data_IF_495247332646
#
_entry.id   IF_495247332646
#
_cell.length_a   1.000
_cell.length_b   1.000
_cell.length_c   1.000
_cell.angle_alpha   90.00
_cell.angle_beta   90.00
_cell.angle_gamma   90.00
#
_symmetry.space_group_name_H-M   'P 1'
#
loop_
_entity.id
_entity.type
_entity.pdbx_description
1 polymer ?
#
# COMPACT_ATOMS: atom_id res chain seq x y z
N UNK A 1 12.35 -16.44 2.37
CA UNK A 1 11.85 -16.65 0.88
C UNK A 1 10.88 -15.19 0.59
N UNK A 2 11.15 -14.06 0.01
CA UNK A 2 10.32 -13.43 -0.48
C UNK A 2 8.83 -13.08 -0.89
N UNK A 3 8.20 -12.87 -0.47
CA UNK A 3 6.82 -13.20 -0.81
C UNK A 3 6.34 -12.76 -2.15
N UNK A 4 6.03 -12.90 -2.98
CA UNK A 4 5.34 -12.35 -4.40
C UNK A 4 4.44 -11.10 -3.57
N UNK A 5 3.33 -11.44 -2.96
CA UNK A 5 2.10 -10.63 -2.97
C UNK A 5 2.38 -10.69 -1.22
N UNK A 6 1.43 -9.57 -0.92
CA UNK A 6 1.30 -8.93 0.64
C UNK A 6 -0.08 -8.84 0.65
N UNK A 7 -0.63 -8.98 1.76
CA UNK A 7 -1.64 -8.28 2.14
C UNK A 7 -1.53 -7.87 3.10
N UNK A 8 -2.64 -7.20 3.55
CA UNK A 8 -2.71 -5.85 4.37
C UNK A 8 -1.80 -6.08 5.68
N UNK A 9 -1.85 -7.12 6.32
CA UNK A 9 -0.62 -7.69 7.51
C UNK A 9 0.30 -7.73 6.87
N UNK A 10 1.23 -8.22 6.11
CA UNK A 10 2.48 -8.05 5.70
C UNK A 10 2.73 -6.13 5.18
N UNK A 11 1.85 -5.57 4.56
CA UNK A 11 2.36 -4.05 4.72
C UNK A 11 2.17 -3.72 6.34
N UNK A 12 1.27 -3.70 7.06
CA UNK A 12 1.27 -3.25 8.44
C UNK A 12 2.50 -3.61 9.05
N UNK A 13 3.27 -5.12 8.90
CA UNK A 13 4.55 -5.83 9.68
C UNK A 13 5.89 -4.73 8.71
N UNK A 14 5.63 -4.59 7.79
CA UNK A 14 6.69 -4.01 6.93
C UNK A 14 6.67 -2.41 7.48
N UNK A 15 5.72 -1.68 8.19
CA UNK A 15 5.78 -0.40 7.78
C UNK A 15 5.48 0.09 9.62
N UNK A 16 5.19 -1.05 10.45
CA UNK A 16 4.67 -0.32 11.68
C UNK A 16 3.41 -0.19 12.05
N UNK A 17 2.81 0.42 11.13
CA UNK A 17 1.39 1.15 11.10
C UNK A 17 0.43 0.21 10.77
N UNK A 18 -0.51 0.76 11.66
CA UNK A 18 -2.22 0.17 11.30
C UNK A 18 -2.97 0.12 10.01
N UNK A 19 -3.48 -0.76 9.66
CA UNK A 19 -4.39 -0.80 8.04
C UNK A 19 -4.89 0.52 8.51
N UNK A 20 -5.79 1.24 9.14
CA UNK A 20 -6.50 2.30 9.29
C UNK A 20 -6.11 3.19 8.86
N UNK A 21 -4.47 3.11 9.51
CA UNK A 21 -3.35 4.49 9.41
C UNK A 21 -3.08 4.65 7.97
N UNK A 22 -2.57 3.10 7.77
CA UNK A 22 -1.71 2.75 6.12
C UNK A 22 -2.91 3.56 4.58
N UNK A 23 -4.60 2.84 5.18
CA UNK A 23 -5.64 3.72 4.46
C UNK A 23 -5.54 4.87 4.51
N UNK A 24 -6.02 5.66 5.30
CA UNK A 24 -5.73 7.30 5.60
C UNK A 24 -4.78 7.86 5.26
N UNK A 25 -4.04 7.38 5.63
CA UNK A 25 -2.17 8.25 4.98
C UNK A 25 -1.44 7.80 4.04
N UNK A 26 -1.82 6.90 3.10
CA UNK A 26 -1.08 6.38 1.92
C UNK A 26 -2.22 5.76 1.23
N UNK A 27 -2.97 4.49 1.30
CA UNK A 27 -3.66 3.56 0.34
C UNK A 27 -4.96 4.48 -0.04
N UNK A 28 -5.50 5.46 0.48
CA UNK A 28 -6.73 6.00 -0.13
C UNK A 28 -6.86 7.55 -0.19
N UNK A 29 -5.06 7.91 -0.12
CA UNK A 29 -4.84 9.10 -0.33
C UNK A 29 -4.59 9.88 -1.81
N UNK A 30 -5.75 10.64 -2.33
CA UNK A 30 -5.59 10.72 -3.83
C UNK A 30 -3.92 10.82 -4.46
N UNK A 31 -3.49 11.41 -4.06
CA UNK A 31 -1.74 11.47 -4.75
C UNK A 31 -0.98 10.33 -4.97
N UNK A 32 -1.55 9.24 -3.65
CA UNK A 32 -1.04 7.90 -3.93
C UNK A 32 -1.93 6.75 -4.61
N UNK A 33 -3.32 7.25 -4.32
CA UNK A 33 -3.71 5.76 -5.18
C UNK A 33 -3.89 5.98 -6.50
N UNK A 34 -3.47 7.19 -7.25
CA UNK A 34 -3.50 7.11 -8.80
C UNK A 34 -1.84 6.49 -9.35
N UNK A 35 -1.20 6.13 -7.95
CA UNK A 35 0.09 5.44 -8.71
C UNK A 35 -0.25 4.50 -8.45
N UNK A 36 -0.90 3.75 -7.36
CA UNK A 36 -1.11 2.21 -6.42
C UNK A 36 -2.02 1.45 -7.55
N UNK A 37 -3.29 2.12 -7.55
CA UNK A 37 -4.43 1.06 -7.81
C UNK A 37 -4.50 0.60 -9.37
N UNK A 38 -4.66 -0.86 -9.09
CA UNK A 38 -4.56 -1.51 -10.92
C UNK A 38 -5.34 -0.96 -11.54
N UNK A 39 -6.47 -0.04 -11.39
CA UNK A 39 -7.45 0.34 -12.11
C UNK A 39 -6.67 1.21 -13.04
N UNK A 40 -5.74 2.27 -11.93
CA UNK A 40 -4.69 3.39 -12.80
C UNK A 40 -3.06 2.90 -13.44
N UNK A 41 -3.02 1.40 -13.52
CA UNK A 41 -2.05 0.94 -14.11
C UNK A 41 -0.93 0.97 -12.95
N UNK A 42 -1.59 0.83 -11.80
CA UNK A 42 -0.81 0.73 -11.00
C UNK A 42 -0.37 -0.87 -10.14
N UNK A 43 -0.03 -1.19 -9.33
CA UNK A 43 0.19 -2.92 -8.92
C UNK A 43 -0.70 -3.00 -7.09
N UNK A 44 -1.70 -2.37 -6.79
CA UNK A 44 -2.60 -2.85 -5.51
C UNK A 44 -3.45 -2.81 -6.04
N UNK A 45 -4.26 -4.45 -5.64
CA UNK A 45 -5.97 -4.09 -5.52
C UNK A 45 -6.39 -3.67 -4.94
N UNK A 46 -7.60 -3.09 -4.61
CA UNK A 46 -8.54 -2.48 -3.82
C UNK A 46 -9.82 -3.39 -3.75
N UNK A 47 -10.03 -3.77 -2.84
CA UNK A 47 -10.90 -4.94 -2.57
C UNK A 47 -12.50 -4.06 -2.97
N UNK A 48 -13.68 -4.39 -3.68
CA UNK A 48 -14.69 -3.84 -4.50
C UNK A 48 -15.72 -4.71 -3.93
N UNK A 49 -15.66 -5.90 -3.45
CA UNK A 49 -16.82 -6.93 -3.17
C UNK A 49 -16.52 -7.62 -1.74
N UNK A 50 -17.36 -7.96 -0.88
CA UNK A 50 -17.34 -8.34 0.33
C UNK A 50 -16.57 -9.83 0.24
N UNK A 51 -15.67 -9.86 1.12
CA UNK A 51 -14.78 -11.33 1.12
C UNK A 51 -13.42 -11.34 0.17
N UNK A 52 -13.30 -10.18 -0.12
CA UNK A 52 -11.91 -9.90 -1.13
C UNK A 52 -11.27 -9.13 -0.44
N UNK A 53 -9.76 -9.28 -0.30
CA UNK A 53 -8.41 -8.97 0.61
C UNK A 53 -7.19 -7.92 -0.73
N UNK A 54 -6.64 -7.22 0.38
CA UNK A 54 -6.07 -6.12 -0.51
C UNK A 54 -4.96 -7.07 -0.84
N UNK A 55 -4.24 -6.74 -2.00
CA UNK A 55 -3.30 -7.95 -2.63
C UNK A 55 -2.16 -6.68 -3.50
N UNK A 56 -0.94 -6.47 -2.71
CA UNK A 56 0.22 -5.46 -3.44
C UNK A 56 1.44 -6.32 -4.04
N UNK A 57 1.57 -5.85 -4.97
CA UNK A 57 2.92 -6.87 -5.27
C UNK A 57 4.37 -6.44 -4.73
N UNK A 58 4.73 -7.29 -3.86
CA UNK A 58 5.42 -6.93 -2.68
C UNK A 58 6.90 -5.94 -2.70
N UNK A 59 7.30 -5.92 -3.89
CA UNK A 59 8.55 -5.92 -4.46
C UNK A 59 8.52 -4.22 -4.92
N UNK A 60 7.19 -3.79 -5.89
CA UNK A 60 6.94 -2.56 -5.86
C UNK A 60 6.19 -1.60 -4.99
N UNK A 61 5.97 -2.51 -3.90
CA UNK A 61 5.42 -1.33 -2.52
C UNK A 61 6.64 -1.27 -2.05
N UNK A 62 7.10 -2.14 -1.87
CA UNK A 62 8.83 -1.71 -1.15
C UNK A 62 9.61 -0.36 -2.10
N UNK A 63 9.49 -0.73 -2.88
CA UNK A 63 9.91 0.46 -4.05
C UNK A 63 9.26 1.86 -3.47
N UNK A 64 7.89 1.82 -3.98
CA UNK A 64 7.02 2.57 -3.49
C UNK A 64 7.08 3.86 -2.05
N UNK A 65 7.12 2.56 -1.19
CA UNK A 65 7.94 3.18 0.23
C UNK A 65 9.46 4.00 0.25
N UNK A 66 9.78 3.34 -0.31
CA UNK A 66 11.42 4.05 -0.11
C UNK A 66 11.26 5.04 -1.16
N UNK A 67 10.63 5.49 -2.07
CA UNK A 67 10.74 6.26 -2.88
C UNK A 67 9.93 7.56 -2.33
N UNK A 68 8.85 7.27 -1.55
CA UNK A 68 8.07 8.03 -0.94
C UNK A 68 8.15 8.45 0.78
N UNK A 69 9.07 7.89 1.09
CA UNK A 69 9.83 7.55 2.42
C UNK A 69 9.04 9.28 3.38
N UNK A 70 10.37 10.19 2.68
CA UNK A 70 10.35 11.44 3.34
C UNK A 70 8.58 12.16 3.51
N UNK A 71 8.29 11.85 2.30
CA UNK A 71 6.41 12.37 2.40
C UNK A 71 5.60 11.86 3.07
N UNK A 72 6.24 10.53 3.10
CA UNK A 72 4.82 9.46 4.24
C UNK A 72 5.40 9.62 5.58
N UNK A 73 6.48 10.13 5.72
CA UNK A 73 7.23 9.99 7.43
C UNK A 73 7.27 11.17 7.94
N UNK A 74 7.65 12.68 6.71
CA UNK A 74 8.04 13.72 7.71
C UNK A 74 6.65 14.60 8.34
N UNK A 75 6.78 14.28 9.65
CA UNK A 75 5.67 15.39 10.02
C UNK A 75 5.79 17.22 9.73
N UNK A 76 5.16 17.65 9.76
CA UNK A 76 4.66 19.01 9.24
C UNK A 76 4.41 19.60 10.54
#
# INVERSE_FOLDING_TARGET
MKKVWWEMRDLEQATGYSDDWLKENILLQPRYKKILDLENGGFVYYPEKRGEKWLFIASKMEEFLETYFSEIFKKN
#
